data_IF_571443243929
#
_entry.id   IF_571443243929
#
_cell.length_a   1.000
_cell.length_b   1.000
_cell.length_c   1.000
_cell.angle_alpha   90.00
_cell.angle_beta   90.00
_cell.angle_gamma   90.00
#
_symmetry.space_group_name_H-M   'P 1'
#
loop_
_entity.id
_entity.type
_entity.pdbx_description
1 polymer ?
#
# COMPACT_ATOMS: atom_id res chain seq x y z
N UNK A 1 42.57 -28.19 -32.91
CA UNK A 1 41.60 -26.81 -32.87
C UNK A 1 40.69 -26.72 -31.91
N UNK A 2 41.17 -25.99 -30.93
CA UNK A 2 39.94 -25.84 -29.45
C UNK A 2 38.57 -25.39 -29.76
N UNK A 3 37.31 -26.09 -29.96
CA UNK A 3 36.08 -25.75 -30.41
C UNK A 3 36.10 -24.31 -29.07
N UNK A 4 35.49 -22.92 -29.77
CA UNK A 4 35.14 -22.18 -29.13
C UNK A 4 33.72 -22.20 -28.05
N UNK A 5 33.61 -22.58 -26.80
CA UNK A 5 32.70 -22.66 -26.27
C UNK A 5 31.96 -21.39 -26.01
N UNK A 6 30.79 -20.78 -27.01
CA UNK A 6 30.08 -19.97 -27.29
C UNK A 6 29.09 -20.46 -26.16
N UNK A 7 28.86 -19.41 -25.33
CA UNK A 7 27.71 -19.94 -24.25
C UNK A 7 26.45 -19.25 -25.20
N UNK A 8 26.05 -20.22 -25.87
CA UNK A 8 24.75 -20.40 -26.05
C UNK A 8 23.65 -20.26 -24.43
N UNK A 9 23.07 -18.66 -24.78
CA UNK A 9 22.82 -18.25 -23.12
C UNK A 9 21.49 -19.16 -23.48
N UNK A 10 20.96 -19.95 -22.28
CA UNK A 10 19.94 -20.60 -22.18
C UNK A 10 18.08 -19.96 -22.16
N UNK A 11 17.45 -20.83 -22.93
CA UNK A 11 15.89 -19.87 -22.80
C UNK A 11 15.73 -19.75 -21.51
N UNK A 12 15.86 -20.78 -20.16
CA UNK A 12 16.10 -20.41 -18.84
C UNK A 12 17.10 -18.92 -18.35
N UNK A 13 17.90 -18.61 -19.01
CA UNK A 13 18.71 -17.66 -18.65
C UNK A 13 18.17 -16.56 -18.83
N UNK A 14 17.55 -16.51 -20.10
CA UNK A 14 16.47 -15.16 -20.60
C UNK A 14 15.44 -15.28 -19.50
N UNK A 15 14.70 -15.73 -19.14
CA UNK A 15 13.80 -15.61 -18.27
C UNK A 15 14.09 -15.30 -16.80
N UNK A 16 14.90 -16.15 -16.42
CA UNK A 16 15.73 -15.28 -15.27
C UNK A 16 16.00 -13.99 -14.94
N UNK A 17 16.46 -13.71 -16.15
CA UNK A 17 16.76 -12.12 -15.90
C UNK A 17 15.58 -11.04 -16.40
N UNK A 18 14.95 -11.42 -16.93
CA UNK A 18 13.22 -11.12 -17.41
C UNK A 18 12.80 -10.81 -15.80
N UNK A 19 12.71 -11.91 -15.16
CA UNK A 19 12.35 -12.22 -13.61
C UNK A 19 13.30 -11.30 -12.50
N UNK A 20 14.52 -11.33 -12.84
CA UNK A 20 15.47 -10.03 -12.29
C UNK A 20 14.99 -8.88 -12.41
N UNK A 21 14.62 -8.46 -13.82
CA UNK A 21 14.51 -6.92 -14.44
C UNK A 21 12.79 -6.70 -13.40
N UNK A 22 12.06 -7.58 -13.58
CA UNK A 22 10.60 -7.38 -12.96
C UNK A 22 10.58 -6.95 -11.69
N UNK A 23 11.35 -7.49 -11.08
CA UNK A 23 11.49 -7.50 -9.57
C UNK A 23 12.27 -6.30 -9.23
N UNK A 24 13.02 -6.09 -9.97
CA UNK A 24 13.73 -4.21 -9.94
C UNK A 24 12.92 -2.84 -10.32
N UNK A 25 12.49 -3.23 -11.35
CA UNK A 25 11.51 -2.70 -11.71
C UNK A 25 10.38 -1.88 -10.67
N UNK A 26 9.78 -3.03 -9.91
CA UNK A 26 8.87 -3.20 -9.08
C UNK A 26 9.56 -2.59 -7.85
N UNK A 27 10.61 -2.69 -7.58
CA UNK A 27 11.26 -2.13 -6.17
C UNK A 27 11.92 -0.47 -6.47
N UNK A 28 11.64 -0.24 -8.18
CA UNK A 28 12.43 1.19 -8.43
C UNK A 28 11.29 1.87 -8.15
N UNK A 29 10.22 1.73 -8.45
CA UNK A 29 8.48 2.09 -8.16
C UNK A 29 8.17 2.10 -6.69
N UNK A 30 8.37 1.18 -5.67
CA UNK A 30 8.64 1.22 -4.63
C UNK A 30 9.34 2.34 -4.16
N UNK A 31 10.92 2.45 -4.31
CA UNK A 31 11.57 3.36 -3.90
C UNK A 31 11.08 4.86 -3.78
N UNK A 32 10.86 4.93 -5.41
CA UNK A 32 10.13 6.22 -5.53
C UNK A 32 9.00 6.96 -4.68
N UNK A 33 8.02 5.95 -4.34
CA UNK A 33 7.49 6.11 -3.14
C UNK A 33 6.93 6.18 -2.20
N UNK A 34 8.38 5.48 -1.76
CA UNK A 34 8.97 5.96 -0.38
C UNK A 34 9.69 7.41 0.02
N UNK A 35 10.10 7.87 -1.22
CA UNK A 35 11.07 9.14 -1.42
C UNK A 35 10.04 10.08 -1.36
N UNK A 36 8.44 9.90 -2.16
CA UNK A 36 8.08 10.98 -2.13
C UNK A 36 6.80 10.87 -0.47
N UNK A 37 6.55 10.07 0.47
CA UNK A 37 6.43 9.45 1.58
C UNK A 37 7.25 10.67 2.39
N UNK A 38 8.81 10.69 2.50
CA UNK A 38 9.61 10.87 3.20
C UNK A 38 9.39 12.38 2.94
N UNK A 39 9.80 12.94 1.76
CA UNK A 39 9.39 14.50 1.00
C UNK A 39 8.46 14.81 1.56
N UNK A 40 7.15 14.65 1.69
CA UNK A 40 5.89 15.09 2.18
C UNK A 40 5.94 14.65 4.11
N UNK A 41 6.42 14.17 4.65
CA UNK A 41 6.27 13.63 5.84
C UNK A 41 5.44 12.76 6.33
N UNK A 42 4.60 12.00 5.15
CA UNK A 42 3.50 11.00 5.70
C UNK A 42 3.71 10.27 5.46
N UNK A 43 2.93 9.04 5.79
CA UNK A 43 3.00 7.47 5.73
C UNK A 43 2.35 7.00 4.45
N UNK A 44 3.12 5.56 4.35
CA UNK A 44 3.20 5.15 3.38
C UNK A 44 1.26 4.83 2.94
N UNK A 45 0.73 4.60 4.22
CA UNK A 45 -0.42 4.48 4.33
C UNK A 45 -1.53 5.57 3.99
N UNK A 46 -1.04 6.45 4.59
CA UNK A 46 -2.22 7.75 3.99
C UNK A 46 -1.64 8.40 3.47
N UNK A 47 -0.33 8.47 2.05
CA UNK A 47 -0.39 8.82 0.71
C UNK A 47 -1.08 7.84 0.14
N UNK A 48 -0.89 6.48 0.49
CA UNK A 48 -1.94 5.74 -0.56
C UNK A 48 -3.18 5.97 -0.36
N UNK A 49 -4.25 6.58 0.95
CA UNK A 49 -5.00 6.37 1.20
C UNK A 49 -5.78 7.93 0.24
N UNK A 50 -4.96 8.54 0.78
CA UNK A 50 -4.64 10.24 -0.13
C UNK A 50 -5.04 10.31 -1.77
N UNK A 51 -4.06 9.13 -2.27
CA UNK A 51 -4.13 9.11 -3.78
C UNK A 51 -5.15 8.15 -4.35
N UNK A 52 -6.10 7.30 -3.48
CA UNK A 52 -7.23 6.39 -3.39
C UNK A 52 -8.17 7.42 -4.07
N UNK A 53 -8.28 8.40 -3.13
CA UNK A 53 -9.38 9.64 -2.92
C UNK A 53 -9.44 10.30 -4.11
N UNK A 54 -8.01 10.85 -4.59
CA UNK A 54 -7.95 11.53 -5.24
C UNK A 54 -8.04 11.41 -6.92
N UNK A 55 -8.21 9.83 -7.00
CA UNK A 55 -8.06 9.12 -8.20
C UNK A 55 -9.91 8.84 -8.35
N UNK A 56 -10.73 9.12 -7.56
CA UNK A 56 -11.84 9.07 -7.10
C UNK A 56 -12.70 10.46 -7.08
N UNK A 57 -11.54 11.78 -7.54
CA UNK A 57 -12.60 12.90 -7.47
C UNK A 57 -12.79 13.21 -6.79
N UNK A 58 -12.40 12.83 -5.01
CA UNK A 58 -12.71 13.19 -4.32
C UNK A 58 -11.41 14.40 -3.68
N UNK A 59 -11.50 15.74 -3.21
CA UNK A 59 -10.91 16.58 -2.53
C UNK A 59 -10.37 16.23 -1.58
N UNK A 60 -8.82 16.03 -1.52
CA UNK A 60 -8.26 15.72 -0.23
C UNK A 60 -6.59 16.93 -0.18
N UNK A 61 -6.26 16.74 1.39
CA UNK A 61 -5.03 17.44 1.11
C UNK A 61 -4.06 16.67 2.37
N UNK A 62 -3.11 16.08 1.87
CA UNK A 62 -1.98 15.91 2.50
C UNK A 62 -1.58 15.88 3.75
N UNK A 63 -1.47 17.55 3.99
CA UNK A 63 -1.05 18.54 5.08
C UNK A 63 -1.99 18.35 6.18
N UNK A 64 -2.58 18.36 6.79
CA UNK A 64 -2.90 18.78 8.37
C UNK A 64 -2.77 19.72 8.54
N UNK A 65 -3.11 21.00 8.31
CA UNK A 65 -2.92 22.97 8.75
C UNK A 65 -3.09 22.13 10.54
N UNK A 66 -2.27 22.67 11.51
CA UNK A 66 -2.50 22.22 12.59
C UNK A 66 -3.87 23.39 12.82
N UNK A 67 -4.84 22.61 13.00
CA UNK A 67 -5.92 23.33 13.59
C UNK A 67 -5.85 22.88 15.12
N UNK A 68 -5.64 24.01 15.48
CA UNK A 68 -5.88 23.77 17.28
C UNK A 68 -6.71 23.80 17.22
N UNK A 69 -7.47 23.09 18.54
CA UNK A 69 -8.32 22.11 18.43
C UNK A 69 -9.32 23.28 19.51
N UNK A 70 -10.45 24.11 19.05
CA UNK A 70 -11.67 24.68 19.69
C UNK A 70 -12.87 24.24 19.07
N UNK A 71 -13.91 23.37 20.46
CA UNK A 71 -15.18 23.31 20.71
C UNK A 71 -15.91 22.74 19.78
N UNK A 72 -16.69 21.96 19.93
CA UNK A 72 -17.97 20.87 19.28
C UNK A 72 -18.71 21.73 18.79
N UNK A 73 -19.59 21.03 17.88
CA UNK A 73 -21.38 20.91 18.44
C UNK A 73 -21.80 19.74 17.80
N UNK A 74 -22.17 18.78 18.75
CA UNK A 74 -22.78 17.62 18.39
C UNK A 74 -24.51 17.71 17.46
N UNK A 75 -24.38 16.60 16.84
CA UNK A 75 -26.28 16.52 16.16
C UNK A 75 -26.22 15.46 15.38
N UNK A 76 -27.11 14.42 15.98
CA UNK A 76 -27.75 13.58 15.22
C UNK A 76 -27.40 12.76 13.77
N UNK A 77 -28.00 11.35 14.38
CA UNK A 77 -28.26 10.23 13.25
C UNK A 77 -27.71 8.94 13.61
N UNK A 78 -28.28 8.41 14.40
CA UNK A 78 -28.39 6.70 14.70
C UNK A 78 -29.12 6.21 13.85
N UNK A 79 -29.64 5.15 13.42
CA UNK A 79 -29.79 3.91 13.71
C UNK A 79 -29.52 3.07 13.42
N UNK A 80 -29.32 1.66 13.59
CA UNK A 80 -29.40 0.38 13.38
C UNK A 80 -28.74 -0.38 12.56
N UNK A 81 -28.17 -1.34 12.72
CA UNK A 81 -28.56 -3.06 12.83
C UNK A 81 -27.33 -4.30 12.80
N UNK A 82 -27.86 -4.81 13.81
CA UNK A 82 -27.40 -6.18 13.24
C UNK A 82 -26.08 -6.88 13.92
N UNK A 83 -26.21 -8.27 14.90
CA UNK A 83 -24.75 -8.90 14.68
C UNK A 83 -24.40 -9.41 16.15
N UNK A 84 -25.50 -9.69 16.71
CA UNK A 84 -25.10 -10.67 18.28
C UNK A 84 -24.98 -12.14 17.75
N UNK A 85 -23.19 -12.47 18.10
CA UNK A 85 -22.45 -13.88 17.90
C UNK A 85 -22.45 -13.68 19.92
N UNK A 86 -23.13 -14.41 20.15
CA UNK A 86 -22.80 -15.26 21.31
C UNK A 86 -21.80 -16.06 21.28
N UNK A 87 -20.72 -15.62 21.46
CA UNK A 87 -19.66 -17.02 21.78
C UNK A 87 -20.20 -17.66 23.10
N UNK A 88 -20.48 -18.79 23.28
CA UNK A 88 -20.18 -19.49 24.52
C UNK A 88 -19.64 -20.42 24.49
N UNK A 89 -18.74 -20.00 25.75
CA UNK A 89 -17.51 -21.05 25.70
C UNK A 89 -17.30 -21.68 27.33
N UNK A 90 -16.86 -22.95 27.15
CA UNK A 90 -17.13 -23.74 28.83
C UNK A 90 -18.27 -24.12 29.30
N UNK A 91 -18.47 -25.73 29.34
CA UNK A 91 -17.50 -26.73 29.95
C UNK A 91 -18.02 -27.95 30.30
N UNK A 92 -16.69 -28.96 30.38
CA UNK A 92 -16.95 -30.31 30.03
C UNK A 92 -17.53 -30.91 31.63
N UNK A 93 -18.08 -32.23 31.19
CA UNK A 93 -17.79 -33.07 32.09
C UNK A 93 -18.52 -34.32 31.15
#
# INVERSE_FOLDING_TARGET
MAAQDTPMTSEDDYETQQKKQAAADVLFHYSQFVMVCIGEGVRPTDLRLHLMKEVSGMRTCLKEEPQQAAASPVSSGEPSSSGTMKEDRNDVP
#
